data_IF_202919926330
#
_entry.id   IF_202919926330
#
_cell.length_a   1.000
_cell.length_b   1.000
_cell.length_c   1.000
_cell.angle_alpha   90.00
_cell.angle_beta   90.00
_cell.angle_gamma   90.00
#
_symmetry.space_group_name_H-M   'P 1'
#
loop_
_entity.id
_entity.type
_entity.pdbx_description
1 polymer ?
#
# COMPACT_ATOMS: atom_id res chain seq x y z
N UNK A 1 26.70 27.90 8.08
CA UNK A 1 25.06 28.75 8.22
C UNK A 1 24.15 27.86 7.97
N UNK A 2 23.52 27.51 9.13
CA UNK A 2 22.48 26.54 9.34
C UNK A 2 21.75 26.57 8.72
N UNK A 3 20.91 25.13 7.99
CA UNK A 3 19.91 25.16 7.37
C UNK A 3 19.08 24.04 8.46
N UNK A 4 17.96 24.57 8.71
CA UNK A 4 16.93 23.93 10.12
C UNK A 4 16.19 22.87 9.22
N UNK A 5 16.30 21.83 9.98
CA UNK A 5 15.09 20.48 10.15
C UNK A 5 13.59 21.01 9.80
N UNK A 6 13.28 21.09 9.40
CA UNK A 6 11.53 21.13 9.01
C UNK A 6 11.22 19.76 9.08
N UNK A 7 10.85 18.25 9.69
CA UNK A 7 10.17 17.57 9.77
C UNK A 7 8.60 17.93 9.62
N UNK A 8 8.23 17.74 8.39
CA UNK A 8 6.81 17.71 8.04
C UNK A 8 5.92 15.85 8.39
N UNK A 9 4.95 16.75 9.52
CA UNK A 9 4.11 15.41 9.96
C UNK A 9 2.86 15.57 8.77
N UNK A 10 3.59 13.82 8.34
CA UNK A 10 2.69 13.15 7.32
C UNK A 10 1.79 12.33 8.03
N UNK A 11 0.53 11.98 8.31
CA UNK A 11 -0.31 11.39 8.90
C UNK A 11 -0.47 10.54 7.79
N UNK A 12 0.11 9.49 8.84
CA UNK A 12 0.50 7.62 7.85
C UNK A 12 -1.03 6.75 8.23
N UNK A 13 -1.48 6.97 6.87
CA UNK A 13 -2.99 5.97 7.27
C UNK A 13 -2.19 4.23 7.15
N UNK A 14 -2.08 3.98 8.23
CA UNK A 14 -1.84 2.63 8.63
C UNK A 14 -2.55 1.98 7.69
N UNK A 15 -2.52 1.25 7.31
CA UNK A 15 -3.17 0.17 6.03
C UNK A 15 -2.63 -1.12 7.32
N UNK A 16 -3.69 -2.09 7.97
CA UNK A 16 -3.57 -2.89 8.34
C UNK A 16 -3.03 -4.08 7.68
N UNK A 17 -2.14 -4.95 8.31
CA UNK A 17 -1.62 -5.74 7.66
C UNK A 17 -2.71 -6.54 7.87
N UNK A 18 -2.98 -7.67 6.42
CA UNK A 18 -4.23 -8.65 6.84
C UNK A 18 -3.38 -9.91 7.83
N UNK A 19 -3.50 -10.14 8.80
CA UNK A 19 -3.73 -11.80 9.66
C UNK A 19 -2.70 -11.99 10.21
N UNK A 20 -2.14 -11.47 11.72
CA UNK A 20 -0.82 -12.75 12.13
C UNK A 20 -1.01 -12.47 13.75
N UNK A 21 -2.73 -12.60 13.98
CA UNK A 21 -3.22 -12.81 15.46
C UNK A 21 -3.40 -14.09 15.86
N UNK A 22 -2.20 -15.12 16.13
CA UNK A 22 -2.32 -16.75 15.93
C UNK A 22 -0.50 -17.02 16.24
N UNK A 23 -0.37 -17.21 17.43
CA UNK A 23 1.28 -17.82 17.91
C UNK A 23 2.35 -16.63 17.96
N UNK A 24 2.40 -15.56 19.37
CA UNK A 24 3.59 -14.77 18.69
C UNK A 24 4.90 -15.81 18.45
N UNK A 25 5.39 -16.09 17.58
CA UNK A 25 6.29 -16.65 17.21
C UNK A 25 8.20 -15.99 17.91
N UNK A 26 8.76 -16.23 18.68
CA UNK A 26 9.91 -15.06 19.38
C UNK A 26 10.91 -14.65 18.50
N UNK A 27 10.59 -15.44 16.68
CA UNK A 27 11.49 -15.17 15.49
C UNK A 27 10.51 -14.09 14.92
N UNK A 28 9.30 -13.85 15.04
CA UNK A 28 8.67 -12.71 14.53
C UNK A 28 9.38 -11.08 14.55
N UNK A 29 9.70 -10.77 13.03
CA UNK A 29 10.44 -9.49 12.90
C UNK A 29 10.10 -8.58 14.04
N UNK A 30 9.27 -7.96 14.34
CA UNK A 30 8.50 -6.94 15.65
C UNK A 30 9.17 -7.63 16.72
N UNK A 31 10.10 -8.63 17.03
CA UNK A 31 10.63 -9.26 18.43
C UNK A 31 11.72 -8.92 18.22
N UNK A 32 12.51 -8.62 17.46
CA UNK A 32 13.83 -8.53 17.29
C UNK A 32 14.39 -6.99 16.45
N UNK A 33 14.47 -6.47 17.97
CA UNK A 33 15.05 -4.75 17.10
C UNK A 33 16.18 -5.04 16.24
N UNK A 34 17.39 -5.08 16.41
CA UNK A 34 18.43 -5.51 15.33
C UNK A 34 18.21 -5.85 14.04
N UNK A 35 17.21 -7.08 13.65
CA UNK A 35 16.87 -7.60 13.22
C UNK A 35 15.86 -6.61 12.11
N UNK A 36 14.89 -6.07 12.49
CA UNK A 36 13.81 -4.74 12.00
C UNK A 36 14.61 -3.70 11.92
N UNK A 37 15.08 -3.00 12.66
CA UNK A 37 16.35 -2.24 12.08
C UNK A 37 16.96 -2.37 10.41
N UNK A 38 18.12 -3.88 10.44
CA UNK A 38 18.04 -4.29 9.25
C UNK A 38 17.50 -4.53 8.04
N UNK A 39 16.12 -4.62 8.30
CA UNK A 39 15.15 -4.84 7.40
C UNK A 39 14.36 -3.40 6.93
N UNK A 40 14.63 -2.37 7.73
CA UNK A 40 14.29 -1.01 7.24
C UNK A 40 15.27 -0.58 6.51
N UNK A 41 16.64 -0.89 6.91
CA UNK A 41 17.64 0.06 6.37
C UNK A 41 17.88 -0.75 4.95
N UNK A 42 17.77 -2.24 4.90
CA UNK A 42 17.33 -3.02 3.39
C UNK A 42 16.18 -2.22 2.06
N UNK A 43 15.11 -1.58 3.02
CA UNK A 43 14.05 -1.39 2.60
C UNK A 43 14.41 0.30 1.94
N UNK A 44 14.89 1.07 2.77
CA UNK A 44 15.56 2.25 2.47
C UNK A 44 16.10 2.35 1.07
N UNK A 45 17.58 1.12 0.78
CA UNK A 45 18.58 0.76 -0.19
C UNK A 45 17.53 0.60 -1.52
N UNK A 46 16.68 -0.37 -1.00
CA UNK A 46 15.42 -0.84 -2.59
C UNK A 46 14.81 0.55 -2.81
N UNK A 47 14.90 1.39 -1.81
CA UNK A 47 13.53 3.22 -2.38
C UNK A 47 14.83 3.64 -3.26
N UNK A 48 15.85 3.62 -2.43
CA UNK A 48 16.77 4.23 -3.47
C UNK A 48 17.55 3.78 -4.84
N UNK A 49 17.25 2.43 -4.78
CA UNK A 49 17.97 2.04 -5.89
C UNK A 49 16.35 2.24 -7.26
N UNK A 50 15.24 2.07 -6.97
CA UNK A 50 14.12 2.40 -7.29
C UNK A 50 14.26 3.73 -7.89
N UNK A 51 14.30 4.84 -6.62
CA UNK A 51 14.24 6.09 -7.63
C UNK A 51 15.44 6.55 -8.58
N UNK A 52 16.69 5.94 -8.11
CA UNK A 52 17.72 5.87 -9.51
C UNK A 52 17.16 5.53 -10.69
N UNK A 53 16.95 4.72 -10.65
CA UNK A 53 16.35 3.57 -11.78
C UNK A 53 14.77 4.28 -12.56
N UNK A 54 14.12 5.21 -12.26
CA UNK A 54 13.32 5.99 -12.13
C UNK A 54 13.70 7.15 -13.05
N UNK A 55 14.85 7.71 -12.47
CA UNK A 55 15.62 8.74 -13.00
C UNK A 55 15.90 8.62 -13.92
N UNK A 56 16.61 7.30 -14.32
CA UNK A 56 17.40 7.47 -15.37
C UNK A 56 16.29 6.62 -16.35
N UNK A 57 15.26 6.01 -16.42
CA UNK A 57 14.22 5.84 -17.54
C UNK A 57 14.17 7.59 -17.98
N UNK A 58 13.44 8.23 -16.93
CA UNK A 58 13.28 9.92 -17.20
C UNK A 58 14.15 10.18 -18.25
N UNK A 59 15.43 10.27 -17.86
CA UNK A 59 16.81 10.66 -18.37
C UNK A 59 16.34 10.15 -20.39
N UNK A 60 16.35 8.82 -20.07
CA UNK A 60 16.21 8.29 -21.81
C UNK A 60 15.05 8.42 -22.11
N UNK A 61 13.69 9.13 -21.67
CA UNK A 61 12.72 9.56 -22.33
C UNK A 61 12.88 10.95 -22.60
N UNK A 62 13.55 11.54 -21.88
CA UNK A 62 13.71 13.06 -22.44
C UNK A 62 14.77 13.11 -23.47
N UNK A 63 15.59 12.41 -23.25
CA UNK A 63 17.02 12.38 -24.64
C UNK A 63 16.16 11.40 -26.14
N UNK A 64 15.30 10.92 -25.61
CA UNK A 64 14.22 10.65 -26.94
C UNK A 64 13.76 11.37 -27.53
N UNK A 65 12.61 12.39 -26.68
CA UNK A 65 11.62 13.47 -27.23
C UNK A 65 12.76 15.02 -27.84
N UNK A 66 13.84 14.68 -27.55
CA UNK A 66 15.37 16.27 -27.81
C UNK A 66 15.36 15.35 -29.26
N UNK A 67 15.76 14.40 -29.43
CA UNK A 67 15.96 13.62 -30.69
C UNK A 67 15.04 13.88 -32.04
N UNK A 68 14.04 13.37 -31.26
CA UNK A 68 12.47 13.62 -31.99
C UNK A 68 12.24 15.29 -32.60
N UNK A 69 12.44 15.81 -31.69
CA UNK A 69 12.61 17.29 -32.00
C UNK A 69 13.39 18.08 -32.80
N UNK A 70 14.66 17.45 -33.07
CA UNK A 70 16.21 17.81 -33.90
C UNK A 70 15.78 17.18 -34.98
N UNK A 71 14.89 16.20 -35.41
CA UNK A 71 14.61 15.36 -36.49
C UNK A 71 13.53 16.13 -37.76
N UNK A 72 13.80 17.25 -37.93
CA UNK A 72 12.60 18.51 -38.52
C UNK A 72 12.36 17.80 -39.32
N UNK A 73 10.72 17.96 -39.74
CA UNK A 73 9.92 16.93 -41.02
C UNK A 73 8.48 16.96 -40.97
N UNK A 74 7.88 16.73 -42.19
CA UNK A 74 6.72 16.47 -42.85
C UNK A 74 6.44 15.12 -41.64
N UNK A 75 7.39 14.38 -41.97
CA UNK A 75 7.60 12.90 -40.70
C UNK A 75 6.77 12.96 -39.70
N UNK A 76 7.68 13.96 -38.90
CA UNK A 76 7.53 14.20 -37.08
C UNK A 76 6.16 14.89 -36.69
N UNK A 77 5.50 15.78 -37.83
CA UNK A 77 3.73 16.01 -37.83
C UNK A 77 2.85 14.23 -38.41
N UNK A 78 3.37 14.10 -39.11
CA UNK A 78 2.75 12.29 -39.59
C UNK A 78 2.88 11.81 -38.36
N UNK A 79 4.39 11.44 -37.45
CA UNK A 79 4.35 10.55 -36.43
C UNK A 79 3.56 11.23 -35.06
N UNK A 80 3.05 11.86 -34.78
CA UNK A 80 2.93 12.73 -33.94
C UNK A 80 1.24 12.23 -34.19
N UNK A 81 0.44 12.61 -35.21
CA UNK A 81 -0.69 12.78 -36.09
C UNK A 81 -1.11 10.78 -35.49
N UNK A 82 0.00 9.64 -35.56
CA UNK A 82 -0.33 8.37 -35.88
C UNK A 82 -0.10 8.20 -34.45
N UNK A 83 0.61 8.53 -33.54
CA UNK A 83 0.67 8.18 -31.82
C UNK A 83 -0.75 8.83 -31.60
N UNK A 84 -1.33 10.14 -31.59
CA UNK A 84 -2.10 10.38 -31.23
C UNK A 84 -3.26 9.62 -31.59
N UNK A 85 -3.60 8.91 -32.74
CA UNK A 85 -4.44 8.15 -33.26
C UNK A 85 -4.22 6.92 -33.02
N UNK A 86 -3.26 5.99 -32.80
CA UNK A 86 -3.28 4.80 -31.64
C UNK A 86 -3.02 5.15 -30.33
N UNK A 87 -3.18 6.07 -29.91
CA UNK A 87 -3.55 6.22 -28.24
C UNK A 87 -5.15 5.86 -27.93
N UNK A 88 -5.78 6.86 -29.16
CA UNK A 88 -7.33 7.25 -29.42
C UNK A 88 -8.11 5.62 -29.69
N UNK A 89 -6.95 4.54 -30.52
CA UNK A 89 -7.36 3.49 -30.69
C UNK A 89 -7.47 2.24 -29.44
N UNK A 90 -6.21 2.41 -28.79
CA UNK A 90 -5.79 1.92 -27.76
C UNK A 90 -6.67 2.17 -26.59
N UNK A 91 -6.90 3.16 -26.26
CA UNK A 91 -8.01 3.65 -25.15
C UNK A 91 -9.23 3.43 -25.45
N UNK A 92 -10.26 3.13 -26.97
CA UNK A 92 -10.92 2.72 -27.22
C UNK A 92 -11.11 1.15 -27.15
N UNK A 93 -10.18 0.37 -27.43
CA UNK A 93 -9.72 -1.06 -27.27
C UNK A 93 -9.65 -1.73 -26.08
N UNK A 94 -9.29 -1.25 -24.50
CA UNK A 94 -8.85 -1.05 -23.46
C UNK A 94 -10.36 -0.62 -23.06
N UNK A 95 -10.94 0.29 -23.10
CA UNK A 95 -12.24 0.87 -22.69
C UNK A 95 -13.66 -0.48 -23.55
N UNK A 96 -13.37 -1.48 -24.56
CA UNK A 96 -14.33 -2.26 -24.97
C UNK A 96 -14.07 -3.64 -24.48
N UNK A 97 -12.92 -3.62 -23.62
CA UNK A 97 -11.96 -4.98 -22.74
C UNK A 97 -12.37 -5.23 -21.53
N UNK A 98 -12.62 -3.88 -21.18
CA UNK A 98 -12.41 -3.73 -19.35
C UNK A 98 -13.77 -2.93 -18.89
N UNK A 99 -14.45 -2.84 -20.23
CA UNK A 99 -15.56 -2.39 -19.63
C UNK A 99 -16.66 -2.91 -21.02
N UNK A 100 -17.80 -3.11 -20.45
CA UNK A 100 -18.86 -2.62 -21.60
C UNK A 100 -19.38 -1.35 -21.27
N UNK A 101 -18.14 -0.39 -21.85
CA UNK A 101 -18.19 0.60 -21.81
C UNK A 101 -18.04 1.91 -20.59
N UNK A 102 -17.80 2.54 -20.34
CA UNK A 102 -18.24 4.13 -19.00
C UNK A 102 -19.68 3.44 -18.96
N UNK A 103 -20.11 2.73 -17.94
CA UNK A 103 -21.03 2.19 -17.62
C UNK A 103 -21.24 2.44 -15.64
N UNK A 104 -21.80 3.86 -15.36
CA UNK A 104 -22.28 3.93 -13.94
C UNK A 104 -22.79 2.91 -13.96
N UNK A 105 -22.47 2.02 -13.24
CA UNK A 105 -23.17 0.75 -12.82
C UNK A 105 -23.59 -1.04 -14.08
N UNK A 106 -22.55 -1.61 -14.22
CA UNK A 106 -22.45 -2.59 -15.03
C UNK A 106 -23.16 -3.74 -14.21
N UNK A 107 -23.57 -3.70 -13.48
CA UNK A 107 -24.84 -5.02 -12.80
C UNK A 107 -26.15 -4.50 -13.05
N UNK A 108 -26.34 -3.22 -13.90
CA UNK A 108 -27.86 -2.51 -14.30
C UNK A 108 -27.97 -3.17 -15.58
N UNK A 109 -26.95 -3.79 -16.40
CA UNK A 109 -26.84 -4.22 -17.63
C UNK A 109 -27.24 -6.08 -17.79
N UNK A 110 -27.10 -6.41 -16.98
CA UNK A 110 -27.19 -7.99 -16.30
C UNK A 110 -28.35 -8.31 -16.05
N UNK A 111 -29.00 -7.54 -15.53
CA UNK A 111 -30.45 -7.65 -14.42
C UNK A 111 -31.78 -6.92 -15.56
N UNK A 112 -32.57 -7.79 -16.12
CA UNK A 112 -33.48 -7.27 -16.81
C UNK A 112 -34.53 -7.44 -17.82
N UNK A 113 -35.62 -8.22 -17.89
CA UNK A 113 -36.05 -8.70 -18.98
C UNK A 113 -37.03 -8.40 -20.00
N UNK A 114 -36.81 -7.21 -20.41
CA UNK A 114 -37.54 -6.25 -21.04
C UNK A 114 -36.70 -6.07 -22.87
N UNK A 115 -37.43 -6.34 -23.73
CA UNK A 115 -36.86 -5.72 -25.41
C UNK A 115 -36.67 -4.45 -25.65
N UNK A 116 -37.05 -3.57 -24.79
CA UNK A 116 -36.61 -1.84 -24.89
C UNK A 116 -35.29 -2.12 -24.89
N UNK A 117 -34.71 -2.35 -23.36
CA UNK A 117 -33.64 -2.49 -23.38
C UNK A 117 -32.04 -3.23 -23.89
N UNK A 118 -32.67 -4.38 -24.91
CA UNK A 118 -32.21 -5.06 -25.68
C UNK A 118 -31.93 -4.23 -26.79
N UNK A 119 -32.84 -3.25 -27.53
CA UNK A 119 -32.51 -2.46 -28.92
C UNK A 119 -31.15 -1.47 -28.11
N UNK A 120 -31.25 -0.44 -27.00
CA UNK A 120 -30.49 0.00 -26.64
C UNK A 120 -29.09 -0.46 -26.11
N UNK A 121 -29.00 -1.60 -25.84
CA UNK A 121 -27.44 -2.39 -25.72
C UNK A 121 -27.09 -2.71 -27.24
N UNK A 122 -28.00 -3.23 -28.03
CA UNK A 122 -27.44 -3.21 -29.59
C UNK A 122 -26.62 -1.77 -30.68
N UNK A 123 -27.60 -1.11 -30.15
CA UNK A 123 -27.16 0.57 -30.91
C UNK A 123 -25.97 0.75 -30.07
N UNK A 124 -25.29 0.33 -28.56
CA UNK A 124 -24.28 0.88 -28.11
C UNK A 124 -23.25 -0.21 -28.41
N UNK A 125 -23.47 -1.20 -28.63
CA UNK A 125 -22.86 -2.12 -29.23
C UNK A 125 -22.14 -1.95 -30.69
N UNK A 126 -22.88 -1.51 -31.54
CA UNK A 126 -22.82 -0.97 -32.91
C UNK A 126 -21.97 0.37 -32.92
N UNK A 127 -22.63 1.45 -31.72
CA UNK A 127 -21.50 2.70 -31.72
C UNK A 127 -19.77 2.22 -31.49
N UNK A 128 -19.92 0.91 -30.37
CA UNK A 128 -18.63 0.75 -30.49
C UNK A 128 -17.91 0.50 -31.33
N UNK A 129 -18.70 -0.58 -32.05
CA UNK A 129 -17.76 -1.12 -33.60
C UNK A 129 -17.30 -0.06 -34.40
N UNK A 130 -18.61 0.50 -34.90
CA UNK A 130 -18.33 1.65 -35.55
C UNK A 130 -16.94 2.74 -35.38
N UNK A 131 -17.12 3.48 -33.78
CA UNK A 131 -15.66 3.84 -33.30
C UNK A 131 -14.24 3.18 -33.36
N UNK A 132 -14.36 1.86 -32.93
CA UNK A 132 -13.51 1.48 -32.89
C UNK A 132 -12.75 0.47 -34.93
N UNK A 133 -13.90 0.55 -35.84
CA UNK A 133 -13.03 0.41 -37.17
C UNK A 133 -12.79 1.69 -37.66
N UNK A 134 -13.48 3.34 -37.50
CA UNK A 134 -13.21 4.46 -37.74
C UNK A 134 -12.05 4.56 -37.30
N UNK A 135 -11.63 4.24 -36.35
CA UNK A 135 -10.56 4.69 -35.22
C UNK A 135 -9.26 3.72 -35.81
N UNK A 136 -9.20 2.48 -36.56
CA UNK A 136 -8.71 1.16 -37.17
C UNK A 136 -7.75 2.31 -38.60
N UNK A 137 -9.07 2.08 -39.24
CA UNK A 137 -9.15 2.65 -40.05
C UNK A 137 -8.03 4.10 -40.38
N UNK A 138 -8.32 5.03 -39.72
CA UNK A 138 -7.27 6.08 -39.23
C UNK A 138 -5.87 5.84 -39.47
N UNK A 139 -5.63 4.60 -38.46
CA UNK A 139 -4.65 3.99 -38.20
C UNK A 139 -3.47 3.34 -38.79
N UNK A 140 -4.34 2.69 -39.22
CA UNK A 140 -4.07 1.88 -40.83
C UNK A 140 -3.54 3.24 -41.94
N UNK A 141 -4.30 3.99 -42.59
CA UNK A 141 -4.55 4.69 -43.47
C UNK A 141 -2.92 6.08 -43.45
N UNK A 142 -3.01 6.19 -41.81
CA UNK A 142 -1.72 7.27 -41.20
C UNK A 142 -0.31 5.78 -41.31
N UNK A 143 -0.65 4.45 -41.25
CA UNK A 143 0.79 4.08 -40.78
C UNK A 143 0.95 3.51 -42.39
N UNK A 144 0.47 3.87 -43.93
CA UNK A 144 1.07 4.02 -45.58
C UNK A 144 1.66 5.40 -45.60
N UNK A 145 1.78 5.97 -44.68
CA UNK A 145 2.23 7.16 -45.19
C UNK A 145 3.03 7.88 -44.17
N UNK A 146 3.20 7.50 -42.78
CA UNK A 146 4.49 7.67 -42.04
C UNK A 146 5.63 6.68 -42.43
N UNK A 147 7.01 7.95 -42.50
CA UNK A 147 8.03 6.59 -42.78
C UNK A 147 8.52 5.20 -41.74
N UNK A 148 9.20 4.36 -42.10
CA UNK A 148 9.78 3.09 -41.14
C UNK A 148 10.36 4.17 -39.78
N UNK A 149 11.10 5.22 -40.07
CA UNK A 149 11.93 5.18 -39.24
C UNK A 149 10.93 6.31 -37.59
N UNK A 150 9.83 6.88 -38.18
CA UNK A 150 8.87 7.55 -37.72
C UNK A 150 8.07 6.21 -36.88
N UNK A 151 8.01 5.40 -37.12
CA UNK A 151 7.36 3.87 -36.72
C UNK A 151 8.13 3.43 -35.30
N UNK A 152 9.45 3.54 -36.11
CA UNK A 152 10.29 2.94 -34.46
C UNK A 152 10.43 4.11 -34.06
N UNK A 153 10.95 5.20 -33.52
CA UNK A 153 10.91 6.12 -32.74
C UNK A 153 9.43 5.90 -32.17
N UNK A 154 8.27 5.87 -32.50
CA UNK A 154 6.77 6.13 -31.83
C UNK A 154 6.95 4.62 -30.92
N UNK A 155 7.46 3.34 -31.10
CA UNK A 155 7.28 2.47 -30.52
C UNK A 155 8.89 2.45 -29.69
N UNK A 156 9.58 2.85 -29.58
CA UNK A 156 10.78 3.34 -28.67
C UNK A 156 10.11 4.26 -27.49
N UNK A 157 9.29 5.34 -27.93
CA UNK A 157 8.52 6.34 -27.16
C UNK A 157 8.29 5.58 -26.26
N UNK A 158 6.99 4.79 -26.60
CA UNK A 158 5.77 3.85 -26.25
C UNK A 158 6.61 2.79 -25.03
N UNK A 159 7.86 2.13 -25.23
CA UNK A 159 8.58 1.52 -24.24
C UNK A 159 9.10 1.97 -23.23
N UNK A 160 9.73 3.34 -23.40
CA UNK A 160 10.35 4.44 -22.29
C UNK A 160 9.17 4.47 -21.67
N UNK A 161 8.14 5.42 -21.92
CA UNK A 161 6.76 6.05 -21.07
C UNK A 161 6.00 3.92 -20.25
N UNK A 162 6.25 3.29 -21.10
CA UNK A 162 6.00 2.25 -20.25
C UNK A 162 6.72 1.87 -19.17
N UNK A 163 8.19 1.90 -19.13
CA UNK A 163 9.33 1.55 -18.66
C UNK A 163 8.92 2.61 -17.38
N UNK A 164 9.39 4.01 -17.64
CA UNK A 164 8.86 5.04 -16.45
C UNK A 164 7.31 4.85 -16.08
N UNK A 165 5.86 4.59 -16.27
CA UNK A 165 5.26 4.27 -15.34
C UNK A 165 5.69 2.56 -14.76
N UNK A 166 6.38 1.99 -14.90
CA UNK A 166 6.69 0.82 -14.09
C UNK A 166 7.94 0.92 -13.51
N UNK A 167 8.73 1.93 -13.66
CA UNK A 167 9.27 2.27 -12.18
C UNK A 167 8.81 3.36 -11.18
N UNK A 168 8.09 4.26 -11.66
CA UNK A 168 7.28 5.15 -10.97
C UNK A 168 6.05 4.23 -9.74
N UNK A 169 5.45 2.97 -10.06
CA UNK A 169 5.02 1.65 -9.44
C UNK A 169 6.02 1.42 -8.23
N UNK A 170 7.42 0.91 -8.95
CA UNK A 170 8.16 -0.36 -8.10
C UNK A 170 8.75 1.06 -6.85
N UNK A 171 8.71 2.71 -7.44
CA UNK A 171 9.23 3.25 -6.13
C UNK A 171 7.86 3.81 -5.42
N UNK A 172 6.82 3.73 -6.36
CA UNK A 172 5.27 3.16 -4.85
C UNK A 172 5.66 2.19 -4.14
N UNK A 173 5.56 0.85 -4.74
CA UNK A 173 5.71 0.07 -3.66
C UNK A 173 6.92 -0.12 -2.49
N UNK A 174 8.11 0.49 -2.95
CA UNK A 174 9.37 0.32 -2.50
C UNK A 174 9.50 1.20 -0.93
N UNK A 175 8.70 2.54 -0.82
CA UNK A 175 7.83 3.72 -0.41
C UNK A 175 6.92 2.82 0.71
N UNK A 176 5.93 2.42 0.24
CA UNK A 176 5.20 1.42 1.33
C UNK A 176 5.92 0.07 1.80
N UNK A 177 6.74 -0.46 1.46
CA UNK A 177 7.48 -1.16 1.76
C UNK A 177 8.45 -0.96 3.15
N UNK A 178 8.96 0.41 3.10
CA UNK A 178 9.94 1.29 4.12
C UNK A 178 8.77 2.04 5.12
N UNK A 179 7.64 2.10 4.64
CA UNK A 179 6.32 2.79 5.48
C UNK A 179 5.98 1.04 6.68
N UNK A 180 6.06 0.22 5.72
CA UNK A 180 5.73 -0.67 6.66
C UNK A 180 6.77 -1.30 7.76
N UNK A 181 8.14 -1.35 7.08
CA UNK A 181 9.38 -1.43 8.11
C UNK A 181 9.79 -0.55 9.40
N UNK A 182 9.38 0.51 9.71
CA UNK A 182 9.46 1.68 10.06
C UNK A 182 8.33 1.66 11.33
N UNK A 183 7.19 0.97 10.85
CA UNK A 183 6.52 0.44 11.87
C UNK A 183 6.99 -0.78 12.48
N UNK A 184 7.62 -1.90 12.12
CA UNK A 184 7.75 -3.01 12.51
C UNK A 184 8.77 -2.77 13.20
N UNK A 185 9.84 -1.52 12.98
CA UNK A 185 10.91 -0.91 14.00
C UNK A 185 10.02 -0.49 15.59
N UNK A 186 9.55 0.71 14.76
CA UNK A 186 8.14 0.53 16.28
C UNK A 186 7.69 -0.11 17.15
N UNK A 187 7.02 -1.32 16.52
CA UNK A 187 6.64 -2.03 17.90
C UNK A 187 7.86 -2.88 18.51
N UNK A 188 8.91 -3.12 17.44
CA UNK A 188 10.30 -3.97 17.99
C UNK A 188 10.99 -3.15 19.10
N UNK A 189 10.65 -1.99 19.15
CA UNK A 189 11.35 -0.86 20.11
C UNK A 189 10.57 -1.00 21.32
N UNK A 190 9.36 -0.88 21.54
CA UNK A 190 8.35 -1.54 22.31
C UNK A 190 8.93 -2.91 23.30
N UNK A 191 8.88 -3.66 21.98
CA UNK A 191 9.69 -5.25 22.82
C UNK A 191 10.68 -4.88 23.31
N UNK A 192 11.68 -4.85 22.74
CA UNK A 192 13.03 -4.17 23.35
C UNK A 192 13.11 -3.59 24.60
N UNK A 193 12.70 -2.32 24.98
CA UNK A 193 11.96 -1.60 26.41
C UNK A 193 10.97 -2.73 27.40
N UNK A 194 10.48 -3.36 26.66
CA UNK A 194 9.68 -4.30 28.19
C UNK A 194 10.65 -5.63 28.07
N UNK A 195 11.68 -6.00 27.26
CA UNK A 195 12.54 -6.65 27.84
C UNK A 195 13.87 -6.33 29.07
N UNK A 196 14.08 -5.14 28.63
CA UNK A 196 15.36 -4.09 29.66
C UNK A 196 13.93 -4.74 31.14
N UNK A 197 12.70 -3.58 31.17
CA UNK A 197 12.58 -3.78 31.97
C UNK A 197 11.75 -4.66 32.75
N UNK A 198 11.73 -5.29 32.38
CA UNK A 198 11.59 -6.87 33.00
C UNK A 198 12.50 -7.31 33.44
N UNK A 199 13.73 -7.34 32.72
CA UNK A 199 15.05 -7.75 33.63
C UNK A 199 15.11 -7.08 34.96
N UNK A 200 14.86 -5.76 34.51
CA UNK A 200 15.28 -4.78 35.75
C UNK A 200 14.48 -5.03 36.91
N UNK A 201 12.84 -4.99 36.93
CA UNK A 201 12.53 -5.39 37.70
C UNK A 201 12.15 -6.90 38.10
N UNK A 202 13.14 -7.46 37.44
CA UNK A 202 12.87 -9.40 37.98
C UNK A 202 11.71 -9.77 37.29
N UNK A 203 11.04 -9.73 36.65
CA UNK A 203 9.98 -10.40 36.18
C UNK A 203 10.25 -10.91 34.59
N UNK A 204 9.16 -11.94 34.70
CA UNK A 204 9.34 -13.47 33.99
C UNK A 204 8.66 -12.76 32.96
N UNK A 205 8.96 -12.99 31.79
CA UNK A 205 8.00 -13.03 30.72
C UNK A 205 6.91 -13.76 30.41
N UNK A 206 5.48 -13.97 30.54
CA UNK A 206 4.22 -14.57 30.05
C UNK A 206 4.34 -15.01 29.03
N UNK A 207 3.72 -16.87 29.23
CA UNK A 207 4.32 -17.01 27.97
C UNK A 207 3.07 -17.05 27.40
N UNK A 208 2.78 -17.41 25.99
CA UNK A 208 1.99 -16.51 24.68
C UNK A 208 0.24 -17.43 25.55
N UNK A 209 0.61 -18.50 25.77
CA UNK A 209 -1.09 -19.32 26.85
C UNK A 209 -1.56 -18.40 27.77
N UNK A 210 -0.66 -17.52 28.59
CA UNK A 210 -1.22 -16.69 29.80
C UNK A 210 -1.08 -15.30 29.09
N UNK A 211 -0.41 -15.02 28.35
CA UNK A 211 -1.24 -13.82 26.94
C UNK A 211 -2.64 -13.99 26.70
N UNK A 212 -2.79 -15.01 25.99
CA UNK A 212 -4.13 -15.59 25.30
C UNK A 212 -5.61 -15.76 26.57
N UNK A 213 -5.01 -16.45 27.72
CA UNK A 213 -5.90 -16.78 28.67
C UNK A 213 -6.65 -15.13 29.19
N UNK A 214 -5.33 -14.49 29.46
CA UNK A 214 -6.05 -12.96 29.90
C UNK A 214 -6.58 -12.06 29.29
N UNK A 215 -6.34 -11.98 27.22
CA UNK A 215 -7.00 -11.35 26.26
C UNK A 215 -8.37 -12.01 26.28
N UNK A 216 -8.31 -13.27 26.36
CA UNK A 216 -9.53 -13.90 26.91
C UNK A 216 -10.58 -13.56 27.92
N UNK A 217 -10.05 -13.31 28.75
CA UNK A 217 -10.93 -13.23 30.33
C UNK A 217 -11.20 -11.76 30.39
N UNK A 218 -10.29 -11.01 29.66
CA UNK A 218 -10.91 -9.58 29.26
C UNK A 218 -11.48 -9.06 28.10
N UNK A 219 -11.43 -9.66 27.13
CA UNK A 219 -12.60 -9.19 25.52
C UNK A 219 -12.74 -10.36 25.11
N UNK A 220 -12.48 -11.75 25.55
CA UNK A 220 -12.60 -13.04 25.05
C UNK A 220 -12.12 -13.00 23.60
N UNK A 221 -10.85 -12.63 23.89
CA UNK A 221 -10.15 -11.91 22.53
C UNK A 221 -10.66 -11.34 21.24
N UNK A 222 -11.15 -10.39 22.11
CA UNK A 222 -11.62 -8.93 20.58
C UNK A 222 -10.64 -8.35 20.69
N UNK A 223 -9.66 -8.12 19.69
CA UNK A 223 -8.80 -6.87 19.88
C UNK A 223 -9.69 -5.38 19.16
N UNK A 224 -10.68 -5.30 18.46
CA UNK A 224 -11.32 -4.60 18.23
C UNK A 224 -12.88 -4.03 19.31
N UNK A 225 -12.56 -4.73 20.45
CA UNK A 225 -13.71 -4.75 21.28
C UNK A 225 -13.83 -2.51 21.69
N UNK A 226 -15.05 -2.26 21.85
CA UNK A 226 -15.35 -1.13 22.35
C UNK A 226 -16.26 -1.09 22.59
N UNK A 227 -17.19 -1.16 24.31
CA UNK A 227 -18.44 -1.04 24.31
C UNK A 227 -18.75 -0.07 25.17
N UNK A 228 -17.89 1.19 24.75
CA UNK A 228 -18.59 2.56 25.90
C UNK A 228 -18.00 2.32 26.91
N UNK A 229 -17.52 1.79 27.86
CA UNK A 229 -17.43 1.10 29.25
C UNK A 229 -16.15 1.89 30.00
N UNK A 230 -15.60 2.61 28.69
CA UNK A 230 -13.87 3.57 29.01
C UNK A 230 -12.42 2.80 29.53
N UNK A 231 -13.52 1.14 28.81
CA UNK A 231 -12.03 0.44 28.00
C UNK A 231 -12.10 -0.26 27.14
N UNK A 232 -10.76 -0.06 26.22
CA UNK A 232 -10.73 -0.98 25.08
C UNK A 232 -9.59 -1.77 24.36
N UNK A 233 -10.14 -2.33 23.70
CA UNK A 233 -8.96 -3.56 22.77
C UNK A 233 -9.11 -4.87 23.73
N UNK A 234 -7.88 -5.54 23.51
CA UNK A 234 -7.77 -7.38 23.96
C UNK A 234 -7.72 -7.27 25.24
N UNK A 235 -7.30 -6.26 25.73
CA UNK A 235 -6.18 -6.22 27.24
C UNK A 235 -7.45 -5.39 27.97
N UNK A 236 -8.39 -4.76 27.46
CA UNK A 236 -9.48 -3.32 28.31
C UNK A 236 -8.17 -2.37 28.58
N UNK A 237 -7.30 -1.67 27.84
CA UNK A 237 -6.52 -0.56 28.24
C UNK A 237 -7.65 0.75 28.46
N UNK A 238 -7.51 1.60 29.48
CA UNK A 238 -8.03 2.91 29.72
C UNK A 238 -7.27 3.85 29.12
N UNK A 239 -7.82 4.89 28.27
CA UNK A 239 -6.53 5.61 27.73
C UNK A 239 -5.34 6.68 28.18
N UNK A 240 -5.47 6.50 29.83
CA UNK A 240 -4.29 7.55 30.40
C UNK A 240 -3.61 6.24 30.73
N UNK A 241 -3.95 4.78 30.62
CA UNK A 241 -2.63 4.03 30.65
C UNK A 241 -1.93 3.30 29.48
N UNK A 242 -2.55 3.11 28.38
CA UNK A 242 -2.71 3.07 26.86
C UNK A 242 -1.66 4.28 26.47
N UNK A 243 -1.69 6.13 26.61
CA UNK A 243 -0.92 7.20 26.49
C UNK A 243 0.10 6.75 27.37
N UNK A 244 0.11 6.03 28.56
CA UNK A 244 1.47 5.73 29.28
C UNK A 244 2.32 4.84 28.88
N UNK A 245 1.82 3.94 28.05
CA UNK A 245 2.59 2.95 27.01
C UNK A 245 2.81 3.45 25.97
N UNK A 246 3.00 4.97 25.63
CA UNK A 246 3.04 5.51 24.27
C UNK A 246 2.34 5.45 23.08
N UNK A 247 0.99 4.79 23.94
CA UNK A 247 0.00 4.71 22.79
C UNK A 247 -0.58 5.90 22.19
N UNK A 248 -1.00 5.76 20.82
CA UNK A 248 -1.99 7.21 20.67
C UNK A 248 -3.57 6.46 20.17
N UNK A 249 -4.61 7.40 20.40
CA UNK A 249 -5.74 6.83 20.00
C UNK A 249 -6.41 6.08 20.31
N UNK A 250 -7.22 5.37 20.07
CA UNK A 250 -8.36 4.79 20.48
C UNK A 250 -7.53 3.09 20.51
N UNK A 251 -7.42 2.10 21.80
CA UNK A 251 -6.28 1.05 21.37
C UNK A 251 -7.45 0.23 20.61
N UNK A 252 -8.65 -0.03 20.46
CA UNK A 252 -9.67 -0.79 19.68
C UNK A 252 -9.45 -0.61 18.21
N UNK A 253 -8.66 0.68 17.72
CA UNK A 253 -8.83 0.68 16.52
C UNK A 253 -7.41 0.35 16.14
N UNK A 254 -6.61 0.20 17.28
CA UNK A 254 -4.81 -0.52 16.50
C UNK A 254 -4.94 -1.58 16.74
N UNK A 255 -3.87 -2.40 15.53
CA UNK A 255 -3.34 -3.46 15.18
C UNK A 255 -3.32 -4.27 16.47
N UNK A 256 -3.30 -5.71 16.29
CA UNK A 256 -2.83 -6.86 17.58
C UNK A 256 -1.84 -6.53 17.72
N UNK A 257 -0.87 -6.20 17.02
CA UNK A 257 1.06 -6.42 17.51
C UNK A 257 1.21 -5.16 18.25
N UNK A 258 0.07 -4.10 18.17
CA UNK A 258 0.62 -2.55 19.12
C UNK A 258 -0.27 -2.98 20.22
N UNK A 259 -1.18 -3.68 20.54
CA UNK A 259 -1.69 -3.65 21.82
C UNK A 259 -0.86 -4.96 22.46
N UNK A 260 -0.45 -5.91 21.56
CA UNK A 260 0.16 -6.65 22.72
C UNK A 260 1.52 -6.54 23.04
N UNK A 261 2.40 -5.53 22.13
CA UNK A 261 3.41 -5.02 22.77
C UNK A 261 3.24 -3.89 24.05
N UNK A 262 2.27 -3.01 24.05
CA UNK A 262 2.03 -2.57 24.81
C UNK A 262 1.53 -2.89 25.65
N UNK A 263 0.87 -4.27 25.95
CA UNK A 263 0.53 -4.80 27.10
C UNK A 263 1.61 -5.42 28.00
N UNK A 264 2.41 -6.11 26.92
CA UNK A 264 4.42 -6.45 27.17
C UNK A 264 5.00 -5.08 28.20
N UNK A 265 5.01 -4.24 27.80
CA UNK A 265 5.18 -3.19 28.35
C UNK A 265 4.62 -3.08 29.71
N UNK A 266 3.40 -2.34 29.49
CA UNK A 266 2.63 -2.23 30.93
C UNK A 266 2.87 -3.54 32.00
N UNK A 267 3.08 -4.41 31.23
CA UNK A 267 3.26 -6.02 32.48
C UNK A 267 4.67 -5.95 33.14
N UNK A 268 5.94 -5.80 31.86
CA UNK A 268 6.87 -5.05 32.20
C UNK A 268 7.42 -3.86 33.56
N UNK A 269 6.06 -2.98 33.67
CA UNK A 269 6.81 -1.92 34.88
C UNK A 269 5.62 -2.68 35.70
N UNK A 270 4.65 -3.13 35.73
CA UNK A 270 3.75 -2.93 36.73
C UNK A 270 3.35 -4.99 37.16
N UNK A 271 3.70 -5.69 36.35
CA UNK A 271 3.09 -7.21 36.71
C UNK A 271 1.97 -7.27 36.40
N UNK A 272 1.45 -7.73 36.91
CA UNK A 272 -0.30 -8.61 36.88
C UNK A 272 -1.32 -7.28 37.29
N UNK A 273 -0.64 -6.60 38.28
CA UNK A 273 -1.68 -5.68 38.88
C UNK A 273 -2.53 -4.50 38.33
N UNK A 274 -2.55 -3.70 36.58
CA UNK A 274 -3.40 -3.36 35.92
C UNK A 274 -4.01 -4.67 35.46
N UNK A 275 -4.57 -5.68 35.72
CA UNK A 275 -5.57 -6.88 35.32
C UNK A 275 -5.83 -7.39 36.58
N UNK A 276 -6.78 -6.55 37.77
CA UNK A 276 -6.87 -7.61 38.87
C UNK A 276 -8.01 -8.36 38.90
N UNK A 277 -8.77 -8.99 37.98
CA UNK A 277 -9.38 -10.14 38.00
C UNK A 277 -8.76 -11.46 36.87
N UNK A 278 -8.35 -11.03 35.64
CA UNK A 278 -7.60 -11.35 34.60
C UNK A 278 -5.97 -11.65 34.81
N UNK A 279 -5.59 -10.97 35.88
CA UNK A 279 -3.60 -10.84 35.65
C UNK A 279 -3.47 -12.42 36.69
N UNK A 280 -4.56 -13.17 37.15
CA UNK A 280 -4.60 -14.66 37.74
C UNK A 280 -4.16 -15.65 36.54
N UNK A 281 -4.01 -15.09 35.73
CA UNK A 281 -3.46 -16.45 34.69
C UNK A 281 -1.57 -15.72 34.10
N UNK A 282 -1.60 -14.71 34.53
CA UNK A 282 0.17 -14.14 34.63
C UNK A 282 1.21 -14.54 35.44
N UNK A 283 2.44 -14.67 35.80
CA UNK A 283 3.10 -14.99 36.39
C UNK A 283 3.28 -13.70 37.65
N UNK A 284 2.85 -14.61 39.06
CA UNK A 284 2.62 -13.48 40.04
C UNK A 284 4.13 -13.34 41.23
N UNK A 285 5.07 -12.91 40.22
CA UNK A 285 6.29 -11.99 40.92
C UNK A 285 6.54 -11.10 41.18
#
# INVERSE_FOLDING_TARGET
MARTAGLAAVAVSLVALPGAAQNADPTAPWRDLPRAEADLEAAHQRLAEADAALATARTELEQLQADQAEAHGEDAELAAMYEQQLARARRLAVEAYIGGAGVTDSAALLDTAEAGDLTYRLQLLEAHTENLLLSSGAVIDLRESVSDTALALAAEQDELVRRVEGRTSDVEAATEAVTRAEWVVEIAAIHAEADVEMVDNGRTEPTEEQWAQLRWCEARGNYAIDTGNGYFGAYQFDLVTWVGTGGHGNPAQMPPEEQDARARLLYSWRGWVPWPICGQYLPQS
#
